data_IF_619604942419
#
_entry.id   IF_619604942419
#
_cell.length_a   1.000
_cell.length_b   1.000
_cell.length_c   1.000
_cell.angle_alpha   90.00
_cell.angle_beta   90.00
_cell.angle_gamma   90.00
#
_symmetry.space_group_name_H-M   'P 1'
#
loop_
_entity.id
_entity.type
_entity.pdbx_description
1 polymer ?
#
# COMPACT_ATOMS: atom_id res chain seq x y z
N UNK A 1 5.71 24.01 -3.42
CA UNK A 1 7.00 23.38 -4.59
C UNK A 1 6.93 21.80 -4.11
N UNK A 2 6.04 20.82 -4.34
CA UNK A 2 6.20 19.43 -4.42
C UNK A 2 7.23 19.17 -5.08
N UNK A 3 8.39 18.58 -3.48
CA UNK A 3 9.23 18.06 -4.13
C UNK A 3 8.84 16.66 -4.82
N UNK A 4 8.91 16.35 -5.65
CA UNK A 4 9.20 14.76 -6.34
C UNK A 4 9.89 13.93 -5.77
N UNK A 5 9.35 13.29 -5.01
CA UNK A 5 10.10 12.01 -4.26
C UNK A 5 10.49 11.34 -5.02
N UNK A 6 11.66 10.60 -5.69
CA UNK A 6 11.85 9.30 -6.47
C UNK A 6 12.07 8.48 -5.14
N UNK A 7 11.38 7.43 -5.50
CA UNK A 7 10.49 6.32 -4.64
C UNK A 7 12.05 4.80 -4.99
N UNK A 8 12.69 4.35 -4.09
CA UNK A 8 13.63 3.70 -4.94
C UNK A 8 12.53 2.28 -4.65
N UNK A 9 12.66 1.00 -6.24
CA UNK A 9 11.26 0.43 -7.01
C UNK A 9 11.31 -1.04 -5.72
N UNK A 10 12.90 -1.33 -5.72
CA UNK A 10 13.15 -2.38 -5.37
C UNK A 10 12.50 -2.67 -3.75
N UNK A 11 12.75 -2.35 -2.72
CA UNK A 11 11.95 -2.51 -1.06
C UNK A 11 10.23 -2.44 -1.61
N UNK A 12 9.70 -1.21 -2.31
CA UNK A 12 8.48 -1.26 -2.35
C UNK A 12 8.04 -2.46 -2.77
N UNK A 13 8.68 -3.28 -3.72
CA UNK A 13 8.07 -4.07 -4.42
C UNK A 13 8.41 -5.28 -4.04
N UNK A 14 9.64 -5.62 -3.34
CA UNK A 14 9.66 -6.51 -1.78
C UNK A 14 9.01 -6.79 -0.98
N UNK A 15 8.20 -5.31 -0.38
CA UNK A 15 7.29 -4.92 0.49
C UNK A 15 6.12 -5.72 -0.14
N UNK A 16 5.50 -5.39 -1.05
CA UNK A 16 4.01 -5.94 -1.66
C UNK A 16 4.65 -7.52 -1.54
N UNK A 17 5.98 -7.93 -2.13
CA UNK A 17 5.85 -9.35 -2.08
C UNK A 17 6.01 -10.20 -0.54
N UNK A 18 6.34 -10.01 0.06
CA UNK A 18 6.29 -10.30 0.87
C UNK A 18 5.10 -10.18 1.78
N UNK A 19 4.00 -9.11 1.76
CA UNK A 19 2.44 -8.26 1.99
C UNK A 19 1.78 -10.01 1.40
N UNK A 20 2.16 -10.07 -0.10
CA UNK A 20 1.44 -11.19 -0.74
C UNK A 20 1.73 -12.64 0.23
N UNK A 21 2.87 -12.87 0.12
CA UNK A 21 3.35 -14.07 0.95
C UNK A 21 2.40 -14.48 2.51
N UNK A 22 1.72 -13.74 2.76
CA UNK A 22 1.16 -13.33 4.33
C UNK A 22 -0.23 -13.33 3.77
N UNK A 23 -0.91 -12.43 2.95
CA UNK A 23 -2.63 -12.35 2.89
C UNK A 23 -2.87 -12.84 2.01
N UNK A 24 -2.62 -13.90 0.48
CA UNK A 24 -3.03 -14.35 0.03
C UNK A 24 -3.85 -15.29 0.40
N UNK A 25 -4.28 -16.27 1.64
CA UNK A 25 -4.75 -16.38 2.01
C UNK A 25 -5.89 -16.46 2.54
N UNK A 26 -6.24 -15.46 2.85
CA UNK A 26 -7.21 -14.45 3.82
C UNK A 26 -7.63 -13.52 3.07
N UNK A 27 -7.32 -12.92 1.66
CA UNK A 27 -8.24 -11.99 0.88
C UNK A 27 -7.71 -11.97 -0.31
N UNK A 28 -6.86 -12.84 -0.79
CA UNK A 28 -5.94 -12.56 -1.90
C UNK A 28 -5.27 -11.48 -2.26
N UNK A 29 -5.24 -10.67 -1.09
CA UNK A 29 -4.05 -9.28 -0.93
C UNK A 29 -4.57 -8.11 -1.30
N UNK A 30 -5.33 -7.62 -0.86
CA UNK A 30 -5.89 -6.52 -1.38
C UNK A 30 -5.56 -4.94 -1.04
N UNK A 31 -3.84 -5.21 -0.36
CA UNK A 31 -3.44 -3.68 0.06
C UNK A 31 -3.48 -2.43 -1.39
N UNK A 32 -4.06 -2.62 -2.30
CA UNK A 32 -4.00 -1.43 -2.98
C UNK A 32 -5.78 -1.59 -3.31
N UNK A 33 -6.35 -0.17 -3.07
CA UNK A 33 -7.93 -0.18 -3.60
C UNK A 33 -8.09 0.01 -4.84
N UNK A 34 -7.36 0.74 -5.80
CA UNK A 34 -7.39 0.97 -7.06
C UNK A 34 -7.49 -0.81 -7.99
N UNK A 35 -6.50 -1.48 -7.24
CA UNK A 35 -6.07 -3.07 -8.12
C UNK A 35 -7.82 -3.74 -7.52
N UNK A 36 -8.43 -3.49 -6.47
CA UNK A 36 -8.96 -4.31 -5.84
C UNK A 36 -10.93 -3.50 -6.43
N UNK A 37 -10.55 -2.18 -6.77
CA UNK A 37 -11.82 -1.52 -7.53
C UNK A 37 -11.98 -2.12 -8.74
N UNK A 38 -10.61 -2.39 -9.68
CA UNK A 38 -10.79 -2.67 -10.77
C UNK A 38 -11.33 -4.10 -11.03
N UNK A 39 -11.11 -4.83 -10.29
CA UNK A 39 -11.13 -6.56 -9.81
C UNK A 39 -12.52 -6.37 -10.08
N UNK A 40 -13.35 -5.95 -8.97
CA UNK A 40 -14.61 -5.50 -8.54
C UNK A 40 -15.45 -5.00 -9.78
N UNK A 41 -15.06 -3.95 -10.54
CA UNK A 41 -15.96 -3.70 -11.49
C UNK A 41 -15.88 -4.83 -12.80
N UNK A 42 -14.85 -5.41 -13.09
CA UNK A 42 -14.58 -6.30 -14.41
C UNK A 42 -15.37 -7.61 -14.09
N UNK A 43 -15.43 -8.15 -12.67
CA UNK A 43 -15.61 -9.50 -12.09
C UNK A 43 -17.34 -9.44 -11.74
N UNK A 44 -17.82 -8.17 -11.51
CA UNK A 44 -19.16 -7.86 -11.42
C UNK A 44 -19.94 -8.71 -10.70
N UNK A 45 -19.59 -9.18 -8.85
CA UNK A 45 -19.95 -10.22 -8.40
C UNK A 45 -20.68 -9.47 -7.01
N UNK A 46 -21.63 -9.54 -6.80
CA UNK A 46 -22.11 -9.33 -5.07
C UNK A 46 -21.57 -9.33 -4.28
N UNK A 47 -20.86 -10.76 -4.40
CA UNK A 47 -19.53 -10.80 -3.03
C UNK A 47 -18.97 -10.12 -3.00
N UNK A 48 -18.27 -9.89 -3.96
CA UNK A 48 -16.90 -8.84 -3.82
C UNK A 48 -17.60 -7.26 -4.00
N UNK A 49 -18.64 -6.87 -4.58
CA UNK A 49 -19.12 -5.38 -4.31
C UNK A 49 -19.18 -5.36 -2.80
N UNK A 50 -20.16 -6.74 -1.67
CA UNK A 50 -20.15 -6.59 -0.50
C UNK A 50 -18.79 -6.46 0.20
N UNK A 51 -18.18 -7.21 -0.12
CA UNK A 51 -16.52 -7.01 0.39
C UNK A 51 -15.63 -5.66 0.19
N UNK A 52 -16.64 -5.20 -0.70
CA UNK A 52 -15.07 -4.28 -1.15
C UNK A 52 -14.62 -3.16 -0.62
N UNK A 53 -15.59 -2.59 0.27
CA UNK A 53 -15.35 -1.64 1.43
C UNK A 53 -13.87 -1.82 2.26
N UNK A 54 -13.68 -3.19 2.64
CA UNK A 54 -12.59 -3.87 3.38
C UNK A 54 -11.14 -3.56 2.56
N UNK A 55 -11.21 -3.01 1.68
CA UNK A 55 -10.20 -3.27 0.80
C UNK A 55 -10.25 -1.71 0.22
N UNK A 56 -11.00 -0.48 0.86
CA UNK A 56 -10.57 0.78 1.44
C UNK A 56 -10.43 0.89 2.46
N UNK A 57 -11.11 0.84 3.78
CA UNK A 57 -10.57 1.15 5.06
C UNK A 57 -9.84 0.26 5.12
N UNK A 58 -9.11 -0.72 5.16
CA UNK A 58 -8.17 -1.43 5.76
C UNK A 58 -6.66 -0.89 4.77
N UNK A 59 -6.43 -0.42 3.22
CA UNK A 59 -5.46 0.22 3.08
C UNK A 59 -4.99 1.16 3.40
N UNK A 60 -6.42 2.48 4.14
CA UNK A 60 -6.36 4.24 3.68
C UNK A 60 -6.06 4.25 5.25
N UNK A 61 -6.27 3.30 6.35
CA UNK A 61 -6.20 3.42 7.82
C UNK A 61 -4.77 2.78 8.02
N UNK A 62 -4.11 1.71 7.84
CA UNK A 62 -2.99 1.06 7.85
C UNK A 62 -1.93 2.62 7.08
N UNK A 63 -2.45 2.72 6.01
CA UNK A 63 -1.36 3.90 5.16
C UNK A 63 -0.96 5.33 6.22
N UNK A 64 -2.65 5.67 6.83
CA UNK A 64 -2.42 6.90 7.43
C UNK A 64 -1.51 6.60 8.72
N UNK A 65 -1.51 5.26 9.49
CA UNK A 65 -0.63 4.81 10.50
C UNK A 65 0.76 4.88 10.28
N UNK A 66 1.01 4.39 9.17
CA UNK A 66 2.09 4.33 8.63
C UNK A 66 2.95 5.76 8.75
N UNK A 67 2.20 6.67 7.85
CA UNK A 67 2.41 8.03 7.84
C UNK A 67 2.71 8.52 9.16
N UNK A 68 1.59 8.28 10.53
CA UNK A 68 2.31 9.15 11.63
C UNK A 68 3.20 8.44 12.42
N UNK A 69 3.43 6.96 12.05
CA UNK A 69 4.76 6.62 12.94
C UNK A 69 5.83 7.20 12.10
N UNK A 70 6.02 7.04 10.60
CA UNK A 70 7.09 7.59 9.85
C UNK A 70 7.45 8.61 10.47
N UNK A 71 6.23 9.91 10.70
CA UNK A 71 6.60 11.58 10.65
C UNK A 71 6.71 11.92 12.43
N UNK A 72 5.74 11.32 13.48
CA UNK A 72 5.87 11.46 14.53
C UNK A 72 6.86 10.97 15.58
N UNK A 73 6.34 9.21 15.02
CA UNK A 73 7.45 8.61 15.82
C UNK A 73 8.71 8.65 15.83
N UNK A 74 9.28 8.24 14.74
CA UNK A 74 10.34 7.79 14.15
C UNK A 74 11.19 9.19 13.58
N UNK A 75 10.40 10.51 13.52
CA UNK A 75 10.80 11.69 12.98
C UNK A 75 11.55 11.73 11.61
N UNK A 76 11.32 10.52 10.71
CA UNK A 76 12.34 10.63 9.62
C UNK A 76 12.43 11.30 8.57
N UNK A 77 11.61 12.12 8.09
CA UNK A 77 11.33 13.07 7.01
C UNK A 77 12.61 13.60 6.17
N UNK A 78 13.43 13.70 7.33
CA UNK A 78 14.39 14.09 6.59
C UNK A 78 15.48 12.94 5.98
N UNK A 79 15.38 12.27 6.40
CA UNK A 79 16.57 10.78 6.78
C UNK A 79 16.12 10.15 5.03
N UNK A 80 17.58 10.42 4.62
CA UNK A 80 17.44 9.37 3.16
C UNK A 80 18.11 8.24 3.17
N UNK A 81 17.14 6.75 2.80
CA UNK A 81 17.35 5.45 2.47
C UNK A 81 18.78 5.05 1.97
N UNK A 82 19.92 4.17 2.66
CA UNK A 82 20.72 3.99 1.37
C UNK A 82 20.42 3.40 -0.04
N UNK A 83 19.71 2.95 0.05
CA UNK A 83 19.23 2.44 -1.45
C UNK A 83 18.62 3.94 -2.36
N UNK A 84 18.45 4.75 -1.82
CA UNK A 84 17.65 5.77 -2.37
C UNK A 84 18.75 6.04 -3.62
N UNK A 85 18.11 5.83 -5.28
CA UNK A 85 19.01 6.06 -6.40
C UNK A 85 18.76 7.50 -6.75
N UNK A 86 20.38 8.08 -6.82
CA UNK A 86 20.10 9.52 -7.74
C UNK A 86 20.54 9.13 -9.08
N UNK A 87 19.02 9.86 -9.18
CA UNK A 87 18.96 10.32 -10.41
C UNK A 87 19.52 11.76 -10.60
#
# INVERSE_FOLDING_TARGET
MAVMQILAPLPIGFAVFVVHLATIPITGTGINPARSFGAAVVYNQAKAWHDQWIFWAGPLSGATLATLYHEHVLRASALKALGSFKA
#
